data_IF_597482757609
#
_entry.id   IF_597482757609
#
_cell.length_a   1.000
_cell.length_b   1.000
_cell.length_c   1.000
_cell.angle_alpha   90.00
_cell.angle_beta   90.00
_cell.angle_gamma   90.00
#
_symmetry.space_group_name_H-M   'P 1'
#
loop_
_entity.id
_entity.type
_entity.pdbx_description
1 polymer ?
#
# COMPACT_ATOMS: atom_id res chain seq x y z
N UNK A 1 -4.38 -23.21 17.73
CA UNK A 1 -4.30 -21.84 17.71
C UNK A 1 -5.53 -21.25 18.16
N UNK A 2 -5.54 -20.20 19.16
CA UNK A 2 -6.55 -19.35 18.82
C UNK A 2 -6.64 -18.25 18.01
N UNK A 3 -8.23 -17.85 17.57
CA UNK A 3 -8.60 -17.19 16.64
C UNK A 3 -7.57 -15.86 16.71
N UNK A 4 -7.40 -15.12 18.36
CA UNK A 4 -6.55 -13.55 18.58
C UNK A 4 -5.14 -14.02 17.99
N UNK A 5 -4.32 -15.26 17.95
CA UNK A 5 -3.34 -15.45 17.45
C UNK A 5 -2.88 -15.24 16.39
N UNK A 6 -3.99 -15.63 15.12
CA UNK A 6 -3.77 -15.33 13.85
C UNK A 6 -4.20 -14.30 13.27
N UNK A 7 -5.15 -13.25 13.71
CA UNK A 7 -5.47 -12.27 14.51
C UNK A 7 -4.23 -10.95 14.58
N UNK A 8 -3.18 -11.33 15.66
CA UNK A 8 -1.82 -10.50 15.66
C UNK A 8 -0.94 -11.09 14.89
N UNK A 9 -0.74 -12.27 14.22
CA UNK A 9 0.14 -12.28 13.32
C UNK A 9 -0.26 -11.61 11.80
N UNK A 10 -1.67 -11.49 11.78
CA UNK A 10 -1.98 -11.05 10.17
C UNK A 10 -1.69 -9.13 10.26
N UNK A 11 -1.67 -8.39 11.57
CA UNK A 11 -1.77 -7.54 11.57
C UNK A 11 -0.30 -7.14 11.73
N UNK A 12 1.02 -7.87 12.36
CA UNK A 12 2.81 -7.94 12.13
C UNK A 12 2.84 -8.37 11.19
N UNK A 13 2.44 -9.21 10.19
CA UNK A 13 3.08 -9.43 8.76
C UNK A 13 2.69 -7.78 8.13
N UNK A 14 1.76 -7.26 8.24
CA UNK A 14 1.09 -5.88 7.43
C UNK A 14 2.22 -4.82 7.90
N UNK A 15 2.56 -4.76 9.80
CA UNK A 15 3.69 -3.59 9.96
C UNK A 15 4.53 -4.18 9.03
N UNK A 16 5.49 -5.38 8.99
CA UNK A 16 6.76 -5.45 8.80
C UNK A 16 6.88 -5.50 7.33
N UNK A 17 5.55 -5.72 6.81
CA UNK A 17 5.58 -5.26 5.33
C UNK A 17 6.00 -3.51 4.90
N UNK A 18 5.14 -3.09 5.62
CA UNK A 18 5.34 -1.36 5.52
C UNK A 18 6.67 -0.88 6.01
N UNK A 19 6.69 -1.51 7.24
CA UNK A 19 8.11 -0.98 7.73
C UNK A 19 9.34 -1.05 6.79
N UNK A 20 9.37 -2.47 5.78
CA UNK A 20 10.03 -2.63 4.98
C UNK A 20 10.72 -2.03 3.73
N UNK A 21 8.67 -1.77 3.02
CA UNK A 21 8.84 -1.39 2.31
C UNK A 21 9.33 -0.03 2.40
N UNK A 22 8.53 1.19 3.27
CA UNK A 22 8.86 2.24 3.65
C UNK A 22 10.91 2.42 4.03
N UNK A 23 11.22 1.41 4.08
CA UNK A 23 12.72 1.55 4.46
C UNK A 23 13.61 1.11 2.98
N UNK A 24 13.14 0.60 2.11
CA UNK A 24 13.55 0.47 0.54
C UNK A 24 13.47 1.89 0.00
N UNK A 25 12.01 2.31 0.52
CA UNK A 25 12.02 3.76 -0.55
C UNK A 25 12.84 4.74 0.51
N UNK A 26 12.77 5.14 1.51
CA UNK A 26 14.15 5.48 1.82
C UNK A 26 14.88 5.67 1.50
N UNK A 27 15.88 4.39 1.90
CA UNK A 27 17.48 4.46 0.87
C UNK A 27 17.64 4.71 -0.55
N UNK A 28 16.01 4.28 -1.41
CA UNK A 28 16.48 4.55 -2.91
C UNK A 28 16.28 6.24 -2.55
N UNK A 29 15.56 7.14 -1.94
CA UNK A 29 15.18 8.52 -2.45
C UNK A 29 16.20 9.42 -1.90
N UNK A 30 17.53 8.65 -1.11
CA UNK A 30 18.78 8.99 -0.80
C UNK A 30 19.41 9.13 -2.01
N UNK A 31 19.51 8.61 -3.30
CA UNK A 31 20.36 8.42 -4.11
C UNK A 31 20.11 8.85 -5.41
N UNK A 32 18.66 9.38 -5.21
CA UNK A 32 18.18 10.49 -6.19
C UNK A 32 18.87 11.76 -6.05
N UNK A 33 19.24 12.34 -7.40
CA UNK A 33 20.67 13.31 -6.89
C UNK A 33 21.62 12.87 -7.00
N UNK A 34 22.00 11.62 -7.01
CA UNK A 34 23.67 11.27 -7.69
C UNK A 34 23.82 11.64 -8.49
N UNK A 35 24.85 12.16 -9.38
CA UNK A 35 25.59 12.47 -10.70
C UNK A 35 26.15 11.62 -11.05
N UNK A 36 25.40 11.98 -12.62
CA UNK A 36 25.18 10.46 -13.55
C UNK A 36 26.91 10.14 -13.80
N UNK A 37 27.53 9.54 -13.92
CA UNK A 37 28.80 8.97 -14.13
C UNK A 37 29.41 9.55 -15.52
N UNK A 38 30.45 9.79 -15.49
CA UNK A 38 31.17 10.44 -16.92
C UNK A 38 30.79 9.82 -18.06
N UNK A 39 30.97 8.26 -17.80
CA UNK A 39 30.10 7.36 -18.94
C UNK A 39 29.28 7.16 -19.56
N UNK A 40 28.22 8.10 -18.94
CA UNK A 40 26.88 7.93 -19.24
C UNK A 40 26.33 9.15 -19.80
N UNK A 41 27.08 10.12 -19.63
CA UNK A 41 27.29 11.72 -19.91
C UNK A 41 26.46 11.84 -21.72
N UNK A 42 27.37 10.98 -22.67
CA UNK A 42 26.52 10.39 -24.03
C UNK A 42 25.20 10.21 -23.93
N UNK A 43 24.25 9.54 -23.05
CA UNK A 43 23.11 8.51 -23.06
C UNK A 43 22.13 9.90 -22.18
N UNK A 44 22.79 9.82 -21.27
CA UNK A 44 21.59 11.37 -20.47
C UNK A 44 21.58 12.66 -20.79
N UNK A 45 20.88 13.48 -21.17
CA UNK A 45 20.21 14.70 -21.31
C UNK A 45 19.89 15.24 -20.46
N UNK A 46 20.83 15.97 -19.73
CA UNK A 46 21.09 16.73 -18.72
C UNK A 46 19.46 17.78 -17.89
N UNK A 47 18.73 17.93 -18.77
CA UNK A 47 17.56 18.56 -17.91
C UNK A 47 16.21 17.16 -17.76
N UNK A 48 16.48 16.24 -18.80
CA UNK A 48 15.24 15.45 -18.76
C UNK A 48 15.64 14.48 -17.76
N UNK A 49 17.34 14.24 -17.20
CA UNK A 49 17.39 13.35 -15.78
C UNK A 49 16.92 14.29 -14.58
N UNK A 50 17.38 15.76 -14.83
CA UNK A 50 17.11 16.46 -13.39
C UNK A 50 15.65 16.27 -13.45
N UNK A 51 14.33 16.45 -14.65
CA UNK A 51 13.16 15.87 -14.52
C UNK A 51 12.52 15.09 -14.06
N UNK A 52 13.07 13.80 -14.37
CA UNK A 52 13.01 12.15 -13.56
C UNK A 52 13.21 11.99 -12.04
N UNK A 53 14.04 12.84 -12.19
CA UNK A 53 14.44 12.99 -10.43
C UNK A 53 13.67 13.66 -9.95
N UNK A 54 13.05 15.63 -10.31
CA UNK A 54 12.04 15.93 -9.56
C UNK A 54 11.03 14.63 -9.16
N UNK A 55 10.44 14.52 -10.65
CA UNK A 55 9.32 13.03 -10.60
C UNK A 55 9.42 11.99 -9.60
N UNK A 56 10.67 11.66 -9.42
CA UNK A 56 10.91 10.40 -8.30
C UNK A 56 10.82 10.95 -7.05
N UNK A 57 11.00 12.45 -6.82
CA UNK A 57 11.22 12.75 -5.06
C UNK A 57 9.53 13.06 -4.84
N UNK A 58 8.60 13.78 -6.17
CA UNK A 58 7.34 14.18 -5.68
C UNK A 58 6.34 12.63 -5.13
N UNK A 59 6.74 11.64 -6.34
CA UNK A 59 6.33 10.27 -5.86
C UNK A 59 7.09 9.33 -4.96
N UNK A 60 7.98 9.81 -4.38
CA UNK A 60 7.96 8.84 -2.90
C UNK A 60 7.77 10.13 -2.04
N UNK A 61 7.68 11.42 -2.11
CA UNK A 61 6.96 11.74 -0.92
C UNK A 61 5.21 11.65 -1.04
N UNK A 62 4.80 11.51 -2.39
CA UNK A 62 3.38 10.87 -2.30
C UNK A 62 3.33 9.42 -1.76
N UNK A 63 4.58 8.56 -2.01
CA UNK A 63 3.81 7.22 -1.90
C UNK A 63 3.93 6.92 -0.70
N UNK A 64 4.85 7.57 1.08
CA UNK A 64 4.70 7.58 1.79
C UNK A 64 3.32 8.11 2.32
N UNK A 65 2.63 8.98 2.09
CA UNK A 65 1.28 9.70 2.49
C UNK A 65 0.37 8.66 2.24
N UNK A 66 0.32 8.13 0.57
CA UNK A 66 -0.60 7.25 0.08
C UNK A 66 -0.47 5.55 0.86
N UNK A 67 0.82 5.33 0.76
CA UNK A 67 1.10 3.67 1.81
C UNK A 67 0.67 3.71 3.35
N UNK A 68 1.24 5.33 4.06
CA UNK A 68 0.48 5.32 5.41
C UNK A 68 -0.77 5.59 5.39
N UNK A 69 -1.66 6.15 4.75
CA UNK A 69 -3.06 6.00 4.69
C UNK A 69 -3.62 4.38 4.51
N UNK A 70 -3.39 4.30 3.16
CA UNK A 70 -3.66 2.71 3.11
C UNK A 70 -3.64 1.68 4.23
N UNK A 71 -2.39 1.87 5.04
CA UNK A 71 -2.08 0.66 6.38
C UNK A 71 -3.04 0.93 7.17
N UNK A 72 -3.33 2.63 7.57
CA UNK A 72 -4.29 3.18 8.75
C UNK A 72 -5.54 2.81 7.72
N UNK A 73 -5.96 2.68 7.47
CA UNK A 73 -7.36 2.30 6.46
C UNK A 73 -7.49 0.35 6.46
N UNK A 74 -6.57 -0.54 6.39
CA UNK A 74 -6.79 -1.96 6.04
C UNK A 74 -6.44 -2.15 8.00
N UNK A 75 -5.38 -1.42 8.92
CA UNK A 75 -5.56 -1.84 9.67
C UNK A 75 -6.88 -1.33 10.90
N UNK A 76 -7.34 -0.04 10.05
CA UNK A 76 -8.74 0.58 10.95
C UNK A 76 -9.93 -0.97 10.77
N UNK A 77 -10.26 -0.66 9.15
CA UNK A 77 -10.68 -2.44 8.76
C UNK A 77 -10.81 -3.00 9.60
N UNK A 78 -9.06 -3.92 9.50
CA UNK A 78 -9.15 -5.22 10.69
C UNK A 78 -9.42 -5.02 12.34
N UNK A 79 -9.23 -3.99 13.02
CA UNK A 79 -9.42 -3.62 13.60
C UNK A 79 -11.45 -3.46 14.17
N UNK A 80 -11.73 -2.87 13.57
CA UNK A 80 -13.19 -2.17 14.07
C UNK A 80 -13.86 -3.29 13.18
N UNK A 81 -13.63 -4.63 13.03
CA UNK A 81 -14.49 -5.58 12.33
C UNK A 81 -15.25 -5.45 11.03
N UNK A 82 -14.90 -4.48 10.29
CA UNK A 82 -15.23 -4.13 8.95
C UNK A 82 -15.71 -5.24 7.93
N UNK A 83 -14.98 -6.45 7.98
CA UNK A 83 -15.30 -7.69 7.23
C UNK A 83 -16.81 -8.56 7.90
N UNK A 84 -17.31 -8.18 8.61
CA UNK A 84 -18.16 -8.54 9.63
C UNK A 84 -19.57 -7.87 9.39
N UNK A 85 -19.20 -6.18 9.09
CA UNK A 85 -19.47 -5.35 9.17
C UNK A 85 -20.23 -5.23 8.02
N UNK A 86 -19.07 -5.43 6.50
CA UNK A 86 -19.58 -5.43 5.25
C UNK A 86 -20.51 -7.50 4.97
N UNK A 87 -20.31 -8.06 5.91
CA UNK A 87 -20.96 -9.48 5.65
C UNK A 87 -22.34 -9.17 6.20
N UNK A 88 -21.85 -8.47 7.01
CA UNK A 88 -23.91 -7.89 7.58
C UNK A 88 -25.11 -7.23 6.51
N UNK A 89 -23.80 -6.18 5.72
CA UNK A 89 -24.32 -5.30 5.00
C UNK A 89 -24.75 -6.05 3.42
N UNK A 90 -24.00 -7.79 3.59
CA UNK A 90 -24.33 -8.27 2.36
C UNK A 90 -25.44 -9.04 2.30
N UNK A 91 -25.51 -9.76 3.65
CA UNK A 91 -26.73 -10.70 4.73
C UNK A 91 -28.17 -9.88 4.07
N UNK A 92 -28.15 -8.37 4.13
CA UNK A 92 -29.39 -7.77 4.07
C UNK A 92 -30.11 -7.86 2.37
N UNK A 93 -29.34 -8.02 1.94
CA UNK A 93 -29.70 -7.66 0.52
C UNK A 93 -30.16 -9.30 0.03
N UNK A 94 -29.56 -10.31 0.41
CA UNK A 94 -30.07 -11.47 -0.34
C UNK A 94 -29.69 -12.80 0.88
N UNK A 95 -30.77 -14.05 0.59
CA UNK A 95 -30.40 -15.22 1.79
C UNK A 95 -29.26 -16.35 1.16
N UNK A 96 -29.52 -16.09 -0.34
CA UNK A 96 -28.90 -16.06 -1.55
C UNK A 96 -27.25 -16.35 -1.13
N UNK A 97 -26.72 -17.74 -0.57
CA UNK A 97 -24.95 -17.30 -0.34
C UNK A 97 -24.09 -17.10 -1.77
N UNK A 98 -24.09 -17.19 -2.41
CA UNK A 98 -23.69 -16.34 -3.87
C UNK A 98 -23.79 -15.18 -4.20
N UNK A 99 -25.09 -14.70 -3.87
CA UNK A 99 -25.17 -13.01 -3.88
C UNK A 99 -24.93 -12.51 -3.01
N UNK A 100 -24.72 -12.54 -1.86
CA UNK A 100 -24.00 -12.37 -0.50
C UNK A 100 -22.38 -12.79 -0.83
N UNK A 101 -21.55 -13.49 -1.49
CA UNK A 101 -20.28 -13.59 -1.92
C UNK A 101 -20.12 -12.58 -2.90
N UNK A 102 -20.96 -12.04 -3.99
CA UNK A 102 -20.61 -11.14 -4.90
C UNK A 102 -20.87 -9.82 -4.39
N UNK A 103 -21.78 -9.38 -3.30
CA UNK A 103 -21.55 -8.55 -2.92
C UNK A 103 -20.43 -8.10 -2.38
N UNK A 104 -20.19 -8.87 -1.27
CA UNK A 104 -19.24 -8.80 -0.06
C UNK A 104 -17.47 -8.43 -1.22
N UNK A 105 -17.50 -8.83 -2.34
CA UNK A 105 -16.47 -9.10 -2.91
C UNK A 105 -16.16 -7.90 -3.72
N UNK A 106 -17.35 -7.04 -4.36
CA UNK A 106 -17.77 -5.68 -4.66
C UNK A 106 -17.17 -4.82 -3.69
N UNK A 107 -18.17 -5.14 -2.53
CA UNK A 107 -18.00 -3.35 -1.48
C UNK A 107 -15.98 -4.23 -1.06
N UNK A 108 -15.34 -5.01 -1.04
CA UNK A 108 -13.74 -4.82 -0.73
C UNK A 108 -12.88 -4.53 -1.89
N UNK A 109 -13.46 -4.74 -3.00
CA UNK A 109 -12.70 -4.44 -4.41
C UNK A 109 -13.21 -3.32 -4.89
N UNK A 110 -14.18 -2.15 -4.60
CA UNK A 110 -13.82 -0.64 -4.84
C UNK A 110 -13.31 -0.09 -3.88
#
# INVERSE_FOLDING_TARGET
MTYSMLFYIIITILLIEFIIETILDYLNSKRYNDVVPEELNDVFDPEEYQKSQNYKKTNYRFGILTSSFSLLLTLGFLLFGGFEWLDNIARSFSDNPILIALIFFAGIMI
#
